data_IF_887544402222
#
_entry.id   IF_887544402222
#
_cell.length_a   1.000
_cell.length_b   1.000
_cell.length_c   1.000
_cell.angle_alpha   90.00
_cell.angle_beta   90.00
_cell.angle_gamma   90.00
#
_symmetry.space_group_name_H-M   'P 1'
#
loop_
_entity.id
_entity.type
_entity.pdbx_description
1 polymer ?
#
# COMPACT_ATOMS: atom_id res chain seq x y z
N UNK A 1 25.70 31.42 4.14
CA UNK A 1 24.46 30.30 4.25
C UNK A 1 24.53 29.77 3.45
N UNK A 2 24.31 28.51 3.03
CA UNK A 2 24.53 27.50 1.86
C UNK A 2 22.74 27.75 1.40
N UNK A 3 22.99 27.89 0.08
CA UNK A 3 21.06 28.33 -0.47
C UNK A 3 20.72 26.73 -0.13
N UNK A 4 19.51 26.20 1.16
CA UNK A 4 18.48 24.81 0.86
C UNK A 4 18.00 24.89 -0.28
N UNK A 5 18.08 23.75 -0.32
CA UNK A 5 17.26 22.85 -2.08
C UNK A 5 15.40 23.01 -1.69
N UNK A 6 14.99 23.88 -1.83
CA UNK A 6 13.20 23.92 -1.70
C UNK A 6 12.65 23.23 -2.81
N UNK A 7 11.92 22.06 -2.05
CA UNK A 7 11.33 20.96 -2.71
C UNK A 7 9.73 21.20 -2.08
N UNK A 8 9.24 20.06 -2.79
CA UNK A 8 8.03 19.94 -2.24
C UNK A 8 7.96 18.53 -2.38
N UNK A 9 6.80 17.76 -1.35
CA UNK A 9 6.76 16.68 -0.66
C UNK A 9 5.46 16.77 -0.59
N UNK A 10 4.43 15.34 -1.84
CA UNK A 10 2.78 15.20 -1.55
C UNK A 10 3.13 14.27 -0.64
N UNK A 11 1.99 14.00 0.19
CA UNK A 11 1.78 12.87 1.07
C UNK A 11 0.50 13.03 1.88
N UNK A 12 -0.30 12.27 2.26
CA UNK A 12 -0.96 11.62 3.34
C UNK A 12 -0.66 12.58 4.64
N UNK A 13 -1.53 13.04 5.37
CA UNK A 13 -0.86 13.38 6.95
C UNK A 13 -1.02 12.27 7.78
N UNK A 14 0.14 11.77 8.24
CA UNK A 14 0.48 10.30 9.33
C UNK A 14 0.96 11.02 10.85
N UNK A 15 0.49 10.04 12.09
CA UNK A 15 1.19 10.61 12.80
C UNK A 15 3.11 10.74 12.36
N UNK A 16 3.45 10.03 12.33
CA UNK A 16 4.98 9.53 11.54
C UNK A 16 5.46 10.48 10.79
N UNK A 17 5.25 11.42 9.93
CA UNK A 17 5.03 12.29 9.41
C UNK A 17 4.16 14.01 9.53
N UNK A 18 4.23 13.71 10.61
CA UNK A 18 3.38 15.36 11.42
C UNK A 18 4.53 16.39 11.69
N UNK A 19 5.74 15.64 11.95
CA UNK A 19 7.29 16.25 12.30
C UNK A 19 7.80 17.03 11.27
N UNK A 20 7.40 16.18 10.09
CA UNK A 20 8.16 17.11 8.68
C UNK A 20 6.47 17.89 8.22
N UNK A 21 5.41 17.56 8.36
CA UNK A 21 4.48 18.86 8.21
C UNK A 21 4.26 19.65 8.71
N UNK A 22 4.82 19.73 9.94
CA UNK A 22 5.11 20.78 10.44
C UNK A 22 6.21 21.76 10.49
N UNK A 23 7.25 21.08 10.40
CA UNK A 23 8.85 21.55 10.07
C UNK A 23 9.59 21.57 10.78
N UNK A 24 9.45 20.89 11.96
CA UNK A 24 10.01 20.24 13.31
C UNK A 24 11.06 19.76 12.52
N UNK A 25 10.87 18.99 11.67
CA UNK A 25 11.88 18.21 11.16
C UNK A 25 12.06 18.17 9.93
N UNK A 26 13.45 18.79 9.28
CA UNK A 26 13.72 18.88 8.01
C UNK A 26 14.63 18.19 7.87
N UNK A 27 14.71 17.17 6.50
CA UNK A 27 16.05 17.18 5.17
C UNK A 27 17.16 17.99 5.79
N UNK A 28 18.50 17.11 5.45
CA UNK A 28 19.84 18.29 5.66
C UNK A 28 19.97 18.62 4.43
N UNK A 29 20.13 20.01 4.33
CA UNK A 29 20.56 20.97 3.19
C UNK A 29 19.17 21.32 2.39
N UNK A 30 17.78 20.54 2.76
CA UNK A 30 16.52 20.90 2.11
C UNK A 30 15.78 21.89 2.76
N UNK A 31 15.09 22.66 1.92
CA UNK A 31 13.47 22.96 2.78
C UNK A 31 12.84 22.07 2.21
N UNK A 32 12.32 21.64 2.92
CA UNK A 32 10.93 20.16 2.50
C UNK A 32 9.53 21.08 2.91
N UNK A 33 8.70 21.43 1.61
CA UNK A 33 7.16 21.78 1.91
C UNK A 33 6.24 21.12 1.48
N UNK A 34 5.65 20.59 2.72
CA UNK A 34 4.71 19.44 3.03
C UNK A 34 2.98 19.87 2.58
N UNK A 35 2.98 19.36 1.40
CA UNK A 35 1.83 19.37 0.61
C UNK A 35 0.52 18.37 1.14
N UNK A 36 -0.34 18.50 2.02
CA UNK A 36 -1.24 17.39 2.15
C UNK A 36 -2.21 17.20 1.29
N UNK A 37 -2.26 16.23 0.48
CA UNK A 37 -3.34 15.52 -0.77
C UNK A 37 -4.12 14.22 0.12
N UNK A 38 -5.13 14.15 -0.49
CA UNK A 38 -5.73 12.62 -0.77
C UNK A 38 -5.26 11.75 -1.46
N UNK A 39 -5.17 10.11 -1.17
CA UNK A 39 -4.28 9.40 -1.23
C UNK A 39 -4.66 9.27 -2.88
N UNK A 40 -5.55 9.20 -3.39
CA UNK A 40 -6.39 9.03 -4.64
C UNK A 40 -5.55 10.01 -5.96
N UNK A 41 -6.42 11.32 -5.40
CA UNK A 41 -5.86 12.36 -6.19
C UNK A 41 -4.20 12.65 -6.27
N UNK A 42 -3.09 12.37 -5.37
CA UNK A 42 -2.12 12.49 -5.16
C UNK A 42 -1.41 11.37 -6.33
N UNK A 43 -1.78 10.11 -5.96
CA UNK A 43 -1.58 9.29 -6.93
C UNK A 43 -1.73 9.50 -8.13
N UNK A 44 -2.84 9.95 -8.50
CA UNK A 44 -3.18 10.20 -9.77
C UNK A 44 -2.37 11.29 -10.81
N UNK A 45 -2.54 12.49 -9.90
CA UNK A 45 -1.63 13.47 -10.44
C UNK A 45 0.09 13.19 -10.05
N UNK A 46 0.70 12.76 -8.77
CA UNK A 46 2.18 11.59 -9.53
C UNK A 46 2.27 11.05 -10.37
N UNK A 47 1.46 10.16 -10.58
CA UNK A 47 1.55 9.16 -11.56
C UNK A 47 1.46 9.34 -13.23
N UNK A 48 0.63 10.48 -13.35
CA UNK A 48 0.51 11.76 -15.07
C UNK A 48 0.90 12.64 -14.85
N UNK A 49 1.37 13.34 -14.35
CA UNK A 49 1.88 14.40 -14.36
C UNK A 49 3.24 14.78 -13.54
N UNK A 50 4.22 13.60 -13.11
CA UNK A 50 4.72 13.94 -11.57
C UNK A 50 5.06 15.34 -11.38
N UNK A 51 3.99 15.68 -10.80
CA UNK A 51 3.71 16.83 -10.11
C UNK A 51 4.56 17.47 -9.19
N UNK A 52 4.90 16.55 -7.98
CA UNK A 52 5.89 16.55 -6.88
C UNK A 52 7.11 16.37 -6.88
N UNK A 53 8.19 16.95 -6.02
CA UNK A 53 9.64 16.68 -6.58
C UNK A 53 9.98 15.91 -5.67
N UNK A 54 9.31 15.26 -4.41
CA UNK A 54 8.81 13.84 -3.97
C UNK A 54 7.69 13.86 -3.18
N UNK A 55 7.56 12.72 -3.36
CA UNK A 55 5.90 12.33 -3.13
C UNK A 55 5.57 10.76 -2.37
N UNK A 56 5.08 10.27 -2.03
CA UNK A 56 4.36 9.17 -1.15
C UNK A 56 3.42 8.16 -2.74
N UNK A 57 3.98 7.75 -3.13
CA UNK A 57 3.10 6.76 -4.04
C UNK A 57 2.51 5.13 -3.95
N UNK A 58 1.34 4.68 -4.73
CA UNK A 58 1.70 3.37 -4.41
C UNK A 58 2.68 2.17 -4.82
N UNK A 59 2.34 1.71 -3.84
CA UNK A 59 3.74 1.11 -4.21
C UNK A 59 3.24 -0.49 -5.41
N UNK A 60 2.30 -0.22 -5.71
CA UNK A 60 2.11 -1.31 -6.80
C UNK A 60 1.99 -0.51 -7.85
N UNK A 61 1.74 0.50 -8.14
CA UNK A 61 1.79 1.04 -9.49
C UNK A 61 3.15 1.95 -10.08
N UNK A 62 4.05 2.03 -8.57
CA UNK A 62 5.18 2.41 -8.64
C UNK A 62 6.21 1.23 -9.32
N UNK A 63 5.74 0.30 -9.07
CA UNK A 63 5.85 -1.17 -9.67
C UNK A 63 6.21 -1.51 -11.46
N UNK A 64 4.85 -1.36 -11.37
CA UNK A 64 4.47 -1.39 -12.49
C UNK A 64 5.02 -0.05 -13.92
N UNK A 65 5.97 0.57 -12.96
CA UNK A 65 6.31 1.71 -13.82
C UNK A 65 7.84 1.65 -14.18
N UNK A 66 8.50 0.77 -13.56
CA UNK A 66 9.80 0.15 -13.14
C UNK A 66 10.16 -0.66 -14.62
N UNK A 67 9.03 -0.81 -15.94
CA UNK A 67 8.83 -1.65 -17.00
C UNK A 67 9.87 -0.33 -17.86
N UNK A 68 8.84 0.83 -17.79
CA UNK A 68 9.95 2.28 -18.12
C UNK A 68 11.26 2.50 -17.69
N UNK A 69 12.11 2.74 -18.96
CA UNK A 69 13.60 3.21 -18.28
C UNK A 69 13.36 4.56 -18.58
N UNK A 70 12.78 5.31 -18.63
CA UNK A 70 12.79 6.95 -18.61
C UNK A 70 11.64 7.36 -17.93
N UNK A 71 11.30 6.75 -16.89
CA UNK A 71 10.28 6.44 -15.57
C UNK A 71 10.51 7.87 -14.67
N UNK A 72 9.96 8.85 -14.23
CA UNK A 72 10.14 10.26 -14.32
C UNK A 72 11.00 9.93 -12.35
N UNK A 73 10.98 9.43 -11.97
CA UNK A 73 11.20 9.05 -10.38
C UNK A 73 12.07 7.87 -9.84
N UNK A 74 12.37 7.70 -9.08
CA UNK A 74 13.19 6.77 -8.19
C UNK A 74 12.24 6.32 -6.75
N UNK A 75 12.27 5.22 -6.23
CA UNK A 75 11.82 5.40 -4.78
C UNK A 75 13.36 4.83 -3.44
N UNK A 76 12.60 5.56 -2.60
CA UNK A 76 13.50 5.60 -1.69
C UNK A 76 12.58 4.63 -0.19
N UNK A 77 13.33 3.25 0.27
CA UNK A 77 12.95 2.36 1.16
C UNK A 77 12.31 3.38 2.74
N UNK A 78 11.29 4.29 2.08
CA UNK A 78 10.53 4.59 3.16
C UNK A 78 9.20 4.06 3.09
N UNK A 79 8.13 3.95 3.70
CA UNK A 79 7.06 2.50 3.69
C UNK A 79 6.00 3.81 4.91
N UNK A 80 5.30 4.80 3.77
CA UNK A 80 4.52 5.42 4.87
C UNK A 80 3.16 5.12 4.99
N UNK A 81 2.72 3.71 4.26
CA UNK A 81 1.88 3.29 4.70
C UNK A 81 1.94 1.55 4.71
N UNK A 82 1.19 1.10 5.75
CA UNK A 82 1.03 -0.25 5.68
C UNK A 82 0.36 -0.97 6.51
N UNK A 83 -0.55 -2.16 6.24
CA UNK A 83 -1.68 -2.73 6.54
C UNK A 83 -2.13 -3.98 6.14
N UNK A 84 -2.31 -4.92 7.13
CA UNK A 84 -3.69 -6.10 6.59
C UNK A 84 -4.60 -5.76 5.87
N UNK A 85 -5.10 -6.76 5.21
CA UNK A 85 -5.69 -6.76 4.38
C UNK A 85 -6.64 -7.75 4.17
N UNK A 86 -6.92 -8.85 5.31
CA UNK A 86 -7.98 -9.80 5.54
C UNK A 86 -9.16 -8.93 5.65
N UNK A 87 -9.20 -7.74 6.81
CA UNK A 87 -10.68 -6.72 6.54
C UNK A 87 -11.18 -6.59 5.57
N UNK A 88 -10.41 -6.67 4.10
CA UNK A 88 -10.36 -5.62 2.97
C UNK A 88 -10.95 -6.63 2.26
N UNK A 89 -11.51 -8.08 2.59
CA UNK A 89 -12.26 -8.88 1.48
C UNK A 89 -13.25 -9.08 2.15
N UNK A 90 -14.24 -8.45 1.00
CA UNK A 90 -15.67 -8.90 1.21
C UNK A 90 -16.39 -9.79 0.63
N UNK A 91 -17.93 -10.40 1.13
CA UNK A 91 -17.83 -11.73 0.14
C UNK A 91 -19.92 -11.25 0.14
N UNK A 92 -20.63 -11.22 -0.86
CA UNK A 92 -22.25 -11.96 -1.11
C UNK A 92 -22.71 -12.85 0.00
N UNK A 93 -23.42 -12.54 1.02
CA UNK A 93 -24.03 -13.37 2.12
C UNK A 93 -24.74 -14.42 1.64
N UNK A 94 -25.43 -14.78 0.34
CA UNK A 94 -25.81 -15.56 0.03
C UNK A 94 -24.88 -16.78 -1.02
N UNK A 95 -23.28 -16.17 -1.28
CA UNK A 95 -22.46 -16.90 -1.92
C UNK A 95 -21.77 -18.17 -0.77
N UNK A 96 -21.66 -19.23 -1.57
CA UNK A 96 -21.09 -20.44 -1.05
C UNK A 96 -19.47 -20.10 -0.75
N UNK A 97 -19.44 -18.65 -0.08
CA UNK A 97 -17.81 -18.87 0.35
C UNK A 97 -17.75 -18.15 2.17
N UNK A 98 -16.95 -19.16 2.14
CA UNK A 98 -16.61 -19.09 3.88
C UNK A 98 -15.63 -19.24 4.34
N UNK A 99 -14.64 -19.71 3.80
CA UNK A 99 -13.45 -19.90 4.05
C UNK A 99 -12.44 -19.28 2.42
N UNK A 100 -10.97 -19.05 2.52
CA UNK A 100 -10.46 -18.24 1.26
C UNK A 100 -10.16 -19.28 0.58
N UNK A 101 -10.35 -20.78 0.40
CA UNK A 101 -10.51 -21.57 -0.44
C UNK A 101 -11.70 -21.78 -1.70
N UNK A 102 -13.02 -21.48 -0.77
CA UNK A 102 -14.07 -21.24 -1.78
C UNK A 102 -14.01 -20.28 -2.78
N UNK A 103 -13.22 -19.06 -2.89
CA UNK A 103 -13.07 -18.51 -3.54
C UNK A 103 -12.52 -18.77 -4.89
N UNK A 104 -11.78 -20.62 -5.21
CA UNK A 104 -11.81 -20.72 -6.36
C UNK A 104 -12.93 -20.82 -7.42
N UNK A 105 -12.84 -20.74 -8.36
CA UNK A 105 -13.83 -21.29 -9.07
C UNK A 105 -14.82 -19.92 -9.39
N UNK A 106 -14.70 -19.14 -8.08
CA UNK A 106 -15.88 -17.91 -8.50
C UNK A 106 -15.51 -16.66 -8.82
N UNK A 107 -16.38 -15.93 -8.66
CA UNK A 107 -16.44 -14.26 -9.34
C UNK A 107 -15.67 -13.34 -8.48
N UNK A 108 -14.68 -12.80 -8.87
CA UNK A 108 -14.06 -11.77 -7.60
C UNK A 108 -14.09 -10.06 -7.94
N UNK A 109 -14.47 -9.48 -7.56
CA UNK A 109 -14.04 -7.92 -8.31
C UNK A 109 -13.15 -7.38 -7.30
N UNK A 110 -12.30 -6.35 -7.80
CA UNK A 110 -11.07 -5.38 -7.56
C UNK A 110 -11.35 -3.74 -8.08
N UNK A 111 -11.17 -2.94 -7.91
CA UNK A 111 -11.26 -1.61 -8.47
C UNK A 111 -10.18 -1.53 -9.31
N UNK A 112 -9.08 -1.99 -9.14
CA UNK A 112 -7.78 -1.93 -9.91
C UNK A 112 -7.33 -3.13 -9.92
N UNK A 113 -6.77 -4.35 -11.15
CA UNK A 113 -5.85 -4.66 -10.95
C UNK A 113 -3.96 -4.39 -10.72
N UNK A 114 -3.95 -3.48 -10.95
CA UNK A 114 -2.65 -2.25 -9.94
C UNK A 114 -2.64 -2.08 -8.72
N UNK A 115 -3.80 -1.66 -7.95
CA UNK A 115 -4.28 -1.69 -6.68
C UNK A 115 -3.60 -2.69 -5.92
N UNK A 116 -2.55 -1.95 -4.79
CA UNK A 116 -1.09 -2.43 -3.92
C UNK A 116 -1.98 -3.44 -3.52
N UNK A 117 -3.41 -2.97 -2.53
CA UNK A 117 -3.60 -3.77 -1.86
C UNK A 117 -4.42 -5.11 -2.52
N UNK A 118 -4.96 -5.09 -3.75
CA UNK A 118 -5.33 -6.42 -4.30
C UNK A 118 -4.19 -7.13 -4.57
N UNK A 119 -2.75 -6.75 -4.85
CA UNK A 119 -1.99 -7.11 -5.34
C UNK A 119 -1.31 -8.26 -4.22
N UNK A 120 -1.50 -8.02 -3.42
CA UNK A 120 -0.83 -8.25 -1.78
C UNK A 120 -1.81 -9.36 -1.71
N UNK A 121 -3.09 -8.79 -1.36
CA UNK A 121 -4.35 -9.91 -1.19
C UNK A 121 -4.34 -10.99 -2.33
N UNK A 122 -4.01 -11.41 -3.20
CA UNK A 122 -3.44 -12.39 -4.49
C UNK A 122 -2.65 -13.07 -4.16
N UNK A 123 -1.66 -12.03 -3.79
CA UNK A 123 -0.64 -13.24 -3.35
C UNK A 123 -0.48 -13.82 -1.85
N UNK A 124 -1.21 -13.44 -1.03
CA UNK A 124 -1.79 -13.80 0.73
C UNK A 124 -2.81 -15.19 0.07
N UNK A 125 -3.68 -14.97 -0.62
CA UNK A 125 -4.34 -16.18 -1.24
C UNK A 125 -3.99 -16.78 -1.60
N UNK A 126 -2.91 -16.77 -2.86
CA UNK A 126 -2.41 -17.85 -3.21
C UNK A 126 -1.14 -18.89 -2.34
N UNK A 127 -0.48 -18.13 -2.13
CA UNK A 127 0.78 -18.48 -1.65
C UNK A 127 0.37 -19.18 0.00
N UNK A 128 -0.48 -18.20 1.01
CA UNK A 128 -1.06 -18.51 2.03
C UNK A 128 -1.85 -19.92 2.57
N UNK A 129 -2.76 -19.16 1.43
CA UNK A 129 -4.24 -20.09 1.57
C UNK A 129 -4.28 -20.96 0.67
N UNK A 130 -3.38 -21.04 -0.53
CA UNK A 130 -3.16 -21.80 -1.14
C UNK A 130 -4.56 -22.08 -2.43
N UNK A 131 -5.15 -20.88 -2.86
CA UNK A 131 -6.04 -20.56 -3.90
C UNK A 131 -5.75 -20.58 -5.00
N UNK A 132 -5.64 -21.34 -5.98
CA UNK A 132 -5.99 -21.25 -7.05
C UNK A 132 -5.82 -19.99 -8.07
N UNK A 133 -5.17 -19.25 -7.88
CA UNK A 133 -5.72 -17.72 -8.33
C UNK A 133 -6.46 -17.56 -9.77
N UNK A 134 -5.59 -18.21 -10.84
CA UNK A 134 -6.16 -18.22 -12.09
C UNK A 134 -7.17 -19.05 -12.74
N UNK A 135 -7.70 -19.76 -11.32
CA UNK A 135 -9.78 -20.58 -11.53
C UNK A 135 -10.68 -19.38 -11.37
N UNK A 136 -10.41 -18.12 -10.64
CA UNK A 136 -11.46 -16.94 -10.32
C UNK A 136 -11.51 -16.31 -11.38
N UNK A 137 -12.66 -15.70 -11.99
CA UNK A 137 -12.94 -15.00 -12.79
C UNK A 137 -12.80 -13.05 -12.24
N UNK A 138 -11.77 -12.51 -12.72
CA UNK A 138 -11.35 -11.27 -11.65
C UNK A 138 -12.77 -10.36 -12.77
N UNK A 139 -12.78 -9.79 -11.74
CA UNK A 139 -13.69 -8.27 -12.20
C UNK A 139 -13.12 -6.92 -11.87
N UNK A 140 -12.75 -5.45 -12.55
CA UNK A 140 -12.45 -4.54 -12.32
C UNK A 140 -13.32 -3.23 -12.97
N UNK A 141 -13.31 -2.57 -11.65
CA UNK A 141 -14.17 -1.51 -12.29
C UNK A 141 -13.94 -0.46 -11.25
N UNK A 142 -15.19 0.50 -10.67
CA UNK A 142 -15.70 1.34 -9.54
C UNK A 142 -15.96 0.86 -8.68
N UNK A 143 -15.78 1.27 -7.41
CA UNK A 143 -16.15 0.60 -6.00
C UNK A 143 -17.80 1.08 -5.88
N UNK A 144 -17.47 2.02 -5.98
CA UNK A 144 -18.90 2.97 -5.67
C UNK A 144 -19.40 3.69 -6.42
N UNK A 145 -18.25 4.36 -7.66
CA UNK A 145 -18.68 5.40 -8.81
C UNK A 145 -18.48 4.41 -9.92
N UNK A 146 -19.10 5.02 -11.20
CA UNK A 146 -18.72 4.18 -12.61
C UNK A 146 -18.04 4.74 -13.33
N UNK A 147 -17.43 4.13 -14.33
CA UNK A 147 -16.10 4.60 -15.16
C UNK A 147 -14.49 4.50 -14.64
N UNK A 148 -14.32 3.96 -13.80
CA UNK A 148 -12.86 3.65 -13.11
C UNK A 148 -12.33 3.38 -13.81
N UNK A 149 -11.15 3.83 -14.23
CA UNK A 149 -9.73 3.20 -15.08
C UNK A 149 -8.39 3.13 -14.43
N UNK A 150 -7.53 1.85 -14.51
CA UNK A 150 -6.58 1.63 -14.36
C UNK A 150 -5.75 3.12 -14.01
N UNK A 151 -5.34 3.40 -12.69
CA UNK A 151 -3.97 4.37 -12.74
C UNK A 151 -2.58 3.69 -13.47
N UNK A 152 -1.77 2.56 -13.24
CA UNK A 152 -1.27 2.15 -13.98
C UNK A 152 -1.49 0.57 -14.91
N UNK A 153 -1.19 0.91 -16.44
CA UNK A 153 -1.73 -0.26 -16.87
C UNK A 153 -0.27 -1.74 -16.55
N UNK A 154 -1.60 -3.08 -16.22
CA UNK A 154 -0.74 -3.77 -15.89
C UNK A 154 -1.45 -4.78 -16.43
N UNK A 155 -0.65 -5.68 -17.82
CA UNK A 155 -1.33 -6.56 -18.43
C UNK A 155 -0.74 -7.94 -17.17
N UNK A 156 -2.31 -8.76 -16.74
CA UNK A 156 -2.27 -9.80 -16.30
C UNK A 156 -1.86 -10.89 -17.00
N UNK A 157 -0.74 -11.85 -16.40
CA UNK A 157 -0.49 -12.61 -17.12
C UNK A 157 -1.93 -14.01 -17.90
N UNK A 158 -1.41 -14.54 -19.00
CA UNK A 158 -2.47 -15.08 -20.00
C UNK A 158 -3.03 -15.88 -19.32
N UNK A 159 -2.81 -16.79 -18.26
CA UNK A 159 -3.60 -17.52 -17.43
C UNK A 159 -4.57 -17.10 -16.56
N UNK A 160 -4.21 -15.41 -16.13
CA UNK A 160 -5.87 -14.90 -15.57
C UNK A 160 -6.85 -14.69 -16.26
N UNK A 161 -8.11 -14.49 -15.79
CA UNK A 161 -9.49 -14.28 -16.23
C UNK A 161 -9.84 -13.02 -15.76
N UNK A 162 -9.17 -11.86 -16.19
CA UNK A 162 -9.48 -10.45 -15.92
C UNK A 162 -10.49 -9.73 -16.75
N UNK A 163 -11.68 -9.02 -16.86
CA UNK A 163 -12.38 -8.35 -17.72
C UNK A 163 -12.86 -6.95 -16.79
N UNK A 164 -13.07 -5.92 -17.51
CA UNK A 164 -13.68 -4.58 -16.74
C UNK A 164 -15.36 -5.18 -16.69
N UNK A 165 -16.07 -4.63 -15.66
CA UNK A 165 -17.39 -4.15 -15.52
C UNK A 165 -17.74 -3.70 -16.33
N UNK A 166 -17.72 -2.85 -17.20
CA UNK A 166 -18.71 -1.68 -18.16
C UNK A 166 -18.39 -0.57 -17.49
N UNK A 167 -19.05 0.54 -17.79
CA UNK A 167 -19.16 1.86 -17.42
C UNK A 167 -20.60 2.22 -16.49
N UNK A 168 -21.01 1.60 -16.46
CA UNK A 168 -22.74 1.95 -16.11
C UNK A 168 -23.03 0.97 -14.84
N UNK A 169 -21.60 0.62 -14.45
CA UNK A 169 -22.03 -0.15 -13.10
C UNK A 169 -20.86 -0.02 -12.16
N UNK A 170 -20.93 -0.69 -10.26
CA UNK A 170 -20.37 -0.61 -9.88
C UNK A 170 -20.08 -2.06 -9.14
N UNK A 171 -18.47 -2.36 -8.95
CA UNK A 171 -18.35 -3.62 -7.67
C UNK A 171 -19.33 -3.42 -7.03
N UNK A 172 -19.92 -2.82 -5.96
CA UNK A 172 -20.93 -2.95 -4.87
C UNK A 172 -21.67 -3.29 -5.65
N UNK A 173 -22.75 -2.94 -6.12
CA UNK A 173 -23.74 -2.80 -6.87
C UNK A 173 -24.11 -4.45 -7.50
N UNK A 174 -22.77 -5.01 -7.76
CA UNK A 174 -22.56 -6.74 -8.23
C UNK A 174 -22.36 -7.45 -6.91
N UNK A 175 -21.26 -6.86 -6.29
CA UNK A 175 -21.70 -7.75 -5.07
C UNK A 175 -23.22 -7.81 -4.25
N UNK A 176 -24.19 -6.65 -4.07
CA UNK A 176 -25.31 -6.67 -3.82
C UNK A 176 -26.13 -7.39 -4.06
N UNK A 177 -25.73 -7.74 -5.79
CA UNK A 177 -26.93 -8.30 -6.16
C UNK A 177 -26.19 -10.06 -6.36
N UNK A 178 -25.59 -10.41 -5.80
CA UNK A 178 -24.69 -11.79 -5.92
C UNK A 178 -24.25 -11.73 -7.66
N UNK A 179 -24.33 -10.83 -8.60
CA UNK A 179 -22.95 -10.63 -9.57
C UNK A 179 -21.55 -11.11 -9.48
N UNK A 180 -21.13 -10.84 -8.39
CA UNK A 180 -20.22 -11.17 -7.81
C UNK A 180 -20.23 -11.96 -6.29
N UNK A 181 -19.12 -13.12 -6.27
CA UNK A 181 -18.75 -13.71 -4.80
C UNK A 181 -18.27 -13.20 -4.32
N UNK A 182 -17.34 -12.73 -4.52
CA UNK A 182 -16.00 -11.62 -3.45
C UNK A 182 -15.98 -10.24 -4.09
N UNK A 183 -15.40 -9.87 -3.38
CA UNK A 183 -14.19 -8.07 -3.20
C UNK A 183 -13.83 -8.10 -3.19
N UNK A 184 -12.21 -7.63 -3.57
CA UNK A 184 -11.01 -7.02 -2.72
C UNK A 184 -10.95 -5.57 -2.97
N UNK A 185 -10.93 -4.86 -1.88
CA UNK A 185 -10.86 -3.51 -2.06
C UNK A 185 -9.93 -2.40 -0.70
N UNK A 186 -9.35 -1.96 -1.19
CA UNK A 186 -8.73 -0.99 0.06
C UNK A 186 -9.34 0.09 0.85
N UNK A 187 -10.90 0.39 0.52
CA UNK A 187 -12.32 1.32 0.84
C UNK A 187 -13.22 -0.41 1.23
N UNK A 188 -13.50 0.31 2.23
CA UNK A 188 -14.91 -0.56 3.17
C UNK A 188 -16.18 -0.19 1.81
N UNK A 189 -17.02 -1.15 1.27
CA UNK A 189 -17.90 -1.13 0.38
C UNK A 189 -18.58 0.15 1.98
N UNK A 190 -19.56 1.06 0.77
CA UNK A 190 -20.63 2.12 1.65
C UNK A 190 -22.15 1.19 1.91
N UNK A 191 -22.30 0.33 1.65
CA UNK A 191 -23.64 -0.92 1.99
C UNK A 191 -22.63 -1.81 3.28
N UNK A 192 -22.00 -1.97 3.34
CA UNK A 192 -21.32 -2.33 4.30
C UNK A 192 -21.18 -1.39 5.71
N UNK A 193 -20.74 -0.53 5.53
CA UNK A 193 -20.70 0.60 6.39
C UNK A 193 -22.33 0.90 7.08
N UNK A 194 -23.45 0.47 6.04
CA UNK A 194 -24.55 1.19 6.37
C UNK A 194 -24.86 -0.25 7.13
N UNK A 195 -24.25 -1.55 7.19
CA UNK A 195 -25.35 -2.82 8.24
C UNK A 195 -25.99 -3.82 7.08
N UNK A 196 -26.01 -3.38 5.90
CA UNK A 196 -26.58 -4.36 4.63
C UNK A 196 -26.07 -5.82 4.84
N UNK A 197 -26.93 -6.63 5.50
CA UNK A 197 -26.79 -7.50 5.70
C UNK A 197 -26.21 -8.99 4.05
N UNK A 198 -26.65 -8.15 3.14
CA UNK A 198 -26.19 -8.84 1.65
C UNK A 198 -24.61 -9.24 1.81
N UNK A 199 -24.19 -8.14 2.42
CA UNK A 199 -22.38 -8.26 2.35
C UNK A 199 -21.69 -8.54 3.81
N UNK A 200 -20.93 -9.12 3.59
CA UNK A 200 -20.08 -9.90 5.12
C UNK A 200 -18.36 -9.29 4.55
N UNK A 201 -17.57 -9.59 5.59
CA UNK A 201 -16.17 -9.51 5.77
C UNK A 201 -16.09 -11.33 5.63
N UNK A 202 -14.89 -11.72 4.72
CA UNK A 202 -14.94 -13.04 4.21
C UNK A 202 -14.13 -13.41 5.49
N UNK A 203 -13.18 -13.05 6.40
CA UNK A 203 -12.90 -12.97 8.04
C UNK A 203 -13.58 -12.00 9.00
N UNK A 204 -14.75 -12.73 9.98
CA UNK A 204 -15.47 -12.05 10.33
C UNK A 204 -14.24 -11.52 11.62
N UNK A 205 -13.45 -12.25 12.34
CA UNK A 205 -12.31 -12.07 13.16
C UNK A 205 -11.03 -11.76 12.00
N UNK A 206 -11.15 -10.86 11.69
CA UNK A 206 -9.77 -10.36 10.99
C UNK A 206 -9.13 -10.48 11.84
N UNK A 207 -8.79 -10.11 12.52
CA UNK A 207 -7.56 -9.54 13.44
C UNK A 207 -6.65 -10.50 13.67
N UNK A 208 -7.72 -11.79 13.77
CA UNK A 208 -7.18 -13.12 14.77
C UNK A 208 -6.37 -13.30 13.26
N UNK A 209 -7.15 -13.31 12.22
CA UNK A 209 -6.21 -13.64 11.19
C UNK A 209 -5.18 -13.24 10.30
N UNK A 210 -4.93 -12.18 10.72
CA UNK A 210 -4.00 -11.11 10.67
C UNK A 210 -2.75 -11.44 11.61
N UNK A 211 -2.73 -11.67 12.77
CA UNK A 211 -1.87 -12.25 13.65
C UNK A 211 -1.40 -13.29 13.55
N UNK A 212 -2.53 -14.55 13.19
CA UNK A 212 -1.83 -15.34 12.25
C UNK A 212 -1.05 -15.63 11.02
N UNK A 213 -1.56 -15.13 10.48
CA UNK A 213 -0.86 -14.27 8.94
C UNK A 213 1.13 -13.75 9.40
N UNK A 214 0.79 -12.91 10.15
CA UNK A 214 2.23 -12.31 10.46
C UNK A 214 3.30 -13.43 11.30
N UNK A 215 2.39 -14.20 12.25
CA UNK A 215 3.22 -14.86 13.16
C UNK A 215 4.16 -16.11 11.89
N UNK A 216 3.19 -16.54 11.09
CA UNK A 216 3.73 -17.62 10.49
C UNK A 216 4.87 -16.73 9.66
N UNK A 217 4.41 -15.39 9.39
CA UNK A 217 5.20 -15.15 7.90
C UNK A 217 6.17 -13.80 8.20
N UNK A 218 6.14 -12.64 9.24
CA UNK A 218 6.59 -11.88 9.55
C UNK A 218 6.16 -10.56 8.83
N UNK A 219 5.34 -10.56 7.83
CA UNK A 219 5.17 -9.77 6.98
C UNK A 219 3.75 -8.97 7.25
N UNK A 220 4.49 -7.72 7.31
CA UNK A 220 3.21 -6.53 7.61
C UNK A 220 3.21 -5.98 5.47
N UNK A 221 2.01 -5.84 5.26
CA UNK A 221 2.33 -5.76 3.71
C UNK A 221 2.23 -4.20 3.51
N UNK A 222 3.18 -3.61 2.80
CA UNK A 222 3.89 -2.12 1.88
C UNK A 222 3.10 -1.87 1.40
N UNK A 223 2.52 -0.85 1.71
CA UNK A 223 1.04 0.05 0.94
C UNK A 223 1.80 0.74 -0.32
N UNK A 224 2.48 1.71 0.25
CA UNK A 224 3.05 2.60 -0.42
C UNK A 224 4.65 2.92 0.06
N UNK A 225 5.29 3.56 -1.10
CA UNK A 225 6.35 4.17 -1.11
C UNK A 225 7.09 5.55 -1.23
N UNK A 226 7.63 5.98 -1.13
CA UNK A 226 8.30 7.84 -1.32
C UNK A 226 9.05 7.18 -2.12
N UNK A 227 8.60 8.18 -3.36
CA UNK A 227 9.28 8.20 -4.72
C UNK A 227 10.13 9.65 -5.21
N UNK A 228 10.69 9.53 -5.76
CA UNK A 228 11.84 11.50 -5.99
C UNK A 228 12.19 11.32 -7.31
N UNK A 229 11.67 13.02 -7.77
CA UNK A 229 12.09 12.75 -9.18
C UNK A 229 13.57 12.50 -9.07
N UNK A 230 13.78 11.30 -10.87
CA UNK A 230 15.50 11.13 -10.72
C UNK A 230 16.23 12.40 -11.18
N UNK A 231 15.71 13.38 -11.84
CA UNK A 231 16.62 14.61 -11.97
C UNK A 231 17.03 15.01 -11.11
N UNK A 232 16.11 14.96 -9.96
CA UNK A 232 16.77 15.69 -8.56
C UNK A 232 18.05 14.71 -8.08
N UNK A 233 17.73 13.24 -7.93
CA UNK A 233 18.99 12.38 -7.35
C UNK A 233 20.26 12.32 -8.51
N UNK A 234 20.00 12.72 -9.50
CA UNK A 234 20.94 12.74 -10.52
C UNK A 234 22.08 14.20 -10.33
N UNK A 235 21.09 15.10 -9.68
CA UNK A 235 22.05 16.19 -9.60
C UNK A 235 22.07 16.14 -7.94
N UNK A 236 21.50 15.77 -7.06
CA UNK A 236 22.01 15.82 -5.84
C UNK A 236 22.08 14.39 -4.98
N UNK A 237 23.11 13.78 -5.41
CA UNK A 237 23.22 12.02 -5.11
C UNK A 237 22.92 12.15 -3.13
N UNK A 238 23.50 12.96 -2.59
CA UNK A 238 23.08 12.99 -0.75
C UNK A 238 21.78 13.01 -0.81
N UNK A 239 20.35 13.53 -1.59
CA UNK A 239 19.13 14.01 -1.39
C UNK A 239 18.97 12.56 -0.73
N UNK A 240 18.79 11.24 -1.48
CA UNK A 240 17.80 10.20 -1.00
C UNK A 240 18.45 10.26 0.40
N UNK A 241 19.42 10.49 1.04
CA UNK A 241 19.63 9.74 2.30
C UNK A 241 19.40 10.94 3.15
N UNK A 242 19.30 11.92 2.93
CA UNK A 242 19.01 13.20 3.87
C UNK A 242 17.28 12.94 4.10
N UNK A 243 16.56 12.41 3.05
CA UNK A 243 15.43 12.20 3.36
C UNK A 243 14.83 11.15 3.89
N UNK A 244 15.56 10.22 3.83
CA UNK A 244 15.56 9.09 4.46
C UNK A 244 15.60 8.87 6.07
N UNK A 245 16.60 9.51 5.77
CA UNK A 245 17.22 10.11 7.50
C UNK A 245 15.76 11.12 7.83
N UNK A 246 15.67 12.00 7.25
CA UNK A 246 14.57 13.16 7.89
C UNK A 246 13.31 12.48 8.25
N UNK A 247 12.92 11.22 7.64
CA UNK A 247 11.61 10.64 7.72
C UNK A 247 11.41 9.73 8.84
N UNK A 248 12.84 9.17 9.25
CA UNK A 248 12.86 8.23 10.02
C UNK A 248 13.18 8.88 11.61
N UNK A 249 13.69 9.87 11.20
CA UNK A 249 13.47 10.94 12.72
C UNK A 249 12.19 11.48 13.12
N UNK A 250 11.58 12.01 11.98
CA UNK A 250 10.13 11.86 11.83
C UNK A 250 9.01 10.97 12.88
N UNK A 251 9.15 9.58 12.11
CA UNK A 251 8.75 8.38 12.90
C UNK A 251 8.91 7.83 13.99
N UNK A 252 10.06 8.44 14.55
CA UNK A 252 10.88 7.23 15.63
C UNK A 252 10.37 7.38 17.05
N UNK A 253 9.75 8.65 17.68
CA UNK A 253 8.86 9.11 18.63
C UNK A 253 7.46 9.12 18.45
N UNK A 254 6.90 8.61 17.35
CA UNK A 254 5.53 7.97 17.79
C UNK A 254 5.23 6.71 18.29
N UNK A 255 5.78 6.01 18.33
CA UNK A 255 5.32 4.33 19.18
C UNK A 255 5.43 4.75 20.28
N UNK A 256 6.60 5.93 20.77
CA UNK A 256 6.82 6.20 22.34
C UNK A 256 5.91 7.15 22.68
N UNK A 257 5.01 8.21 21.82
CA UNK A 257 4.15 8.97 22.05
C UNK A 257 2.63 8.29 21.68
N UNK A 258 2.26 7.15 21.74
CA UNK A 258 1.42 6.31 21.38
C UNK A 258 0.91 5.83 22.58
N UNK A 259 2.30 5.41 23.44
CA UNK A 259 2.50 4.31 24.85
C UNK A 259 2.00 5.18 25.76
N UNK A 260 2.33 6.76 25.87
CA UNK A 260 2.38 7.71 26.97
C UNK A 260 0.41 7.83 27.22
N UNK A 261 0.43 7.44 28.55
CA UNK A 261 -0.64 7.45 28.75
C UNK A 261 -1.16 8.60 29.33
N UNK A 262 -0.29 9.91 29.65
CA UNK A 262 -1.25 10.96 30.07
C UNK A 262 -1.72 11.78 28.96
N UNK A 263 -1.65 11.73 27.97
CA UNK A 263 -1.96 12.17 26.66
C UNK A 263 -2.59 11.29 25.64
N UNK A 264 -4.05 11.28 24.98
CA UNK A 264 -4.26 10.38 23.93
C UNK A 264 -3.95 11.18 22.59
N UNK A 265 -3.22 11.05 21.85
CA UNK A 265 -2.67 12.11 20.75
C UNK A 265 -4.51 11.56 19.30
N UNK A 266 -5.00 10.28 19.57
CA UNK A 266 -5.55 10.41 18.70
C UNK A 266 -7.19 10.33 19.43
N UNK A 267 -8.20 10.22 18.49
CA UNK A 267 -9.42 10.02 19.60
C UNK A 267 -9.68 8.54 20.20
N UNK A 268 -9.20 8.10 20.02
CA UNK A 268 -9.74 6.38 20.43
C UNK A 268 -8.90 6.38 22.09
N UNK A 269 -10.25 6.22 22.60
CA UNK A 269 -10.18 6.16 24.07
C UNK A 269 -8.65 5.10 24.72
N UNK A 270 -8.73 4.06 24.08
CA UNK A 270 -7.97 2.91 24.25
C UNK A 270 -6.75 3.11 23.73
N UNK A 271 -6.05 4.10 23.18
CA UNK A 271 -5.12 4.24 22.13
C UNK A 271 -3.49 3.24 22.77
N UNK A 272 -3.31 3.65 23.99
CA UNK A 272 -2.39 3.36 24.95
C UNK A 272 -2.45 1.49 24.71
N UNK A 273 -3.46 1.15 25.53
CA UNK A 273 -4.05 -0.09 24.85
C UNK A 273 -3.76 -1.07 23.84
N UNK A 274 -4.53 -0.15 22.97
CA UNK A 274 -3.62 -1.02 21.73
C UNK A 274 -2.87 -0.90 20.92
N UNK A 275 -2.08 0.56 21.18
CA UNK A 275 -0.54 0.27 20.95
C UNK A 275 0.31 -0.46 21.92
N UNK A 276 0.01 -0.66 23.31
CA UNK A 276 0.80 -1.64 24.10
C UNK A 276 0.82 -3.17 23.62
N UNK A 277 -0.46 -3.38 23.30
CA UNK A 277 -1.16 -4.68 22.02
C UNK A 277 -0.14 -5.06 20.91
N UNK A 278 -0.04 -4.04 20.15
CA UNK A 278 0.38 -4.03 18.82
C UNK A 278 2.00 -3.96 19.32
N UNK A 279 2.64 -3.24 19.60
CA UNK A 279 3.64 -3.66 19.59
C UNK A 279 4.37 -5.11 20.63
N UNK A 280 3.39 -5.61 21.15
CA UNK A 280 3.87 -6.81 21.95
C UNK A 280 4.02 -7.95 21.16
N UNK A 281 2.89 -7.92 19.87
CA UNK A 281 2.95 -8.99 18.66
C UNK A 281 3.65 -8.23 17.28
N UNK A 282 3.79 -7.42 16.85
CA UNK A 282 4.35 -6.82 15.69
C UNK A 282 5.88 -5.84 16.02
N UNK A 283 5.79 -5.88 17.34
CA UNK A 283 7.41 -4.84 17.30
C UNK A 283 7.18 -3.44 16.93
N UNK A 284 8.06 -2.72 15.86
CA UNK A 284 7.77 -1.44 15.20
C UNK A 284 7.56 -1.85 13.83
N UNK A 285 6.16 -1.55 13.56
CA UNK A 285 5.28 -1.98 12.30
C UNK A 285 5.78 -1.19 10.91
N UNK A 286 6.59 -0.16 11.49
CA UNK A 286 6.88 1.10 10.76
C UNK A 286 8.39 1.48 10.34
N UNK A 287 9.25 0.44 10.81
CA UNK A 287 10.51 0.58 10.15
C UNK A 287 10.95 1.06 8.72
N UNK A 288 11.39 1.72 8.15
CA UNK A 288 12.23 2.22 6.89
C UNK A 288 13.33 0.93 6.87
N UNK A 289 13.75 1.28 5.51
CA UNK A 289 14.58 0.51 4.92
C UNK A 289 14.71 -1.01 4.36
N UNK A 290 15.68 -1.30 3.33
CA UNK A 290 15.83 -2.44 2.85
C UNK A 290 15.93 -3.91 3.87
N UNK A 291 16.55 -3.65 4.50
CA UNK A 291 17.00 -5.07 5.13
C UNK A 291 16.11 -5.40 6.20
N UNK A 292 15.63 -3.73 7.43
CA UNK A 292 14.18 -4.37 7.96
C UNK A 292 13.03 -5.25 7.30
N UNK A 293 13.02 -4.94 6.53
CA UNK A 293 11.91 -5.21 5.28
C UNK A 293 11.71 -6.43 4.08
N UNK A 294 13.06 -6.91 4.43
CA UNK A 294 13.35 -7.95 3.29
C UNK A 294 12.54 -8.84 2.62
N UNK A 295 11.33 -9.85 3.95
CA UNK A 295 10.51 -10.42 3.97
C UNK A 295 9.80 -10.31 3.24
N UNK A 296 9.06 -9.21 3.44
CA UNK A 296 8.12 -8.33 2.61
C UNK A 296 8.22 -7.74 1.23
N UNK A 297 9.24 -7.20 1.25
CA UNK A 297 9.87 -6.78 -0.07
C UNK A 297 10.33 -7.80 -0.68
N UNK A 298 10.62 -9.38 -0.62
CA UNK A 298 10.61 -10.16 -1.48
C UNK A 298 9.45 -10.86 -1.58
N UNK A 299 8.44 -11.20 -0.99
CA UNK A 299 7.46 -11.54 -1.35
C UNK A 299 6.08 -10.46 -2.44
N UNK A 300 6.50 -9.35 -2.18
CA UNK A 300 5.86 -8.13 -2.71
C UNK A 300 6.31 -8.30 -4.32
N UNK A 301 7.86 -8.05 -3.95
CA UNK A 301 8.39 -8.53 -5.86
C UNK A 301 7.89 -9.97 -6.18
N UNK A 302 8.13 -11.01 -5.70
CA UNK A 302 7.52 -12.03 -6.10
C UNK A 302 6.32 -12.27 -6.34
N UNK A 303 5.23 -11.52 -5.88
CA UNK A 303 3.84 -11.32 -6.32
C UNK A 303 3.97 -10.44 -7.17
N UNK A 304 3.88 -9.30 -7.36
CA UNK A 304 4.08 -8.35 -8.62
C UNK A 304 4.75 -9.19 -9.61
N UNK A 305 5.98 -9.69 -10.10
CA UNK A 305 6.45 -10.67 -10.96
C UNK A 305 4.87 -11.43 -11.45
N UNK A 306 4.82 -12.20 -11.04
CA UNK A 306 3.82 -13.70 -10.90
C UNK A 306 2.15 -13.04 -11.59
N UNK A 307 2.09 -11.64 -11.50
CA UNK A 307 1.15 -11.43 -11.86
C UNK A 307 1.01 -9.61 -12.42
N UNK A 308 2.12 -10.46 -13.36
CA UNK A 308 2.09 -9.17 -14.51
C UNK A 308 2.48 -7.61 -14.35
N UNK A 309 3.11 -7.15 -12.99
CA UNK A 309 3.41 -5.89 -12.41
C UNK A 309 5.07 -5.59 -13.62
N UNK A 310 5.47 -6.75 -13.15
CA UNK A 310 7.20 -6.87 -14.02
C UNK A 310 7.56 -7.62 -14.87
N UNK A 311 8.37 -7.75 -15.75
CA UNK A 311 8.73 -8.31 -16.68
C UNK A 311 9.51 -9.86 -16.10
N UNK A 312 10.56 -9.57 -14.52
CA UNK A 312 11.44 -10.29 -14.09
C UNK A 312 11.40 -10.50 -12.80
N UNK A 313 11.90 -11.51 -12.21
CA UNK A 313 11.88 -11.00 -10.71
C UNK A 313 13.25 -10.01 -10.20
N UNK A 314 12.72 -8.58 -9.70
CA UNK A 314 13.74 -7.37 -9.64
C UNK A 314 14.23 -7.51 -8.58
N UNK A 315 15.77 -7.29 -8.56
CA UNK A 315 16.18 -6.84 -7.35
C UNK A 315 16.03 -5.28 -6.40
N UNK A 316 16.77 -5.27 -5.18
CA UNK A 316 16.30 -3.64 -4.53
C UNK A 316 16.88 -2.74 -5.49
N UNK A 317 18.12 -3.01 -6.51
CA UNK A 317 18.78 -2.05 -6.89
C UNK A 317 18.07 -1.97 -8.16
N UNK A 318 17.29 -2.06 -8.46
CA UNK A 318 16.29 -2.09 -9.54
C UNK A 318 15.37 -1.25 -9.01
N UNK A 319 14.61 -1.26 -7.64
CA UNK A 319 13.77 -0.89 -7.30
C UNK A 319 13.91 0.83 -6.54
N UNK A 320 14.92 0.70 -5.82
CA UNK A 320 15.01 1.52 -4.66
C UNK A 320 16.65 3.06 -5.35
N UNK A 321 16.56 3.66 -5.07
CA UNK A 321 18.21 4.47 -4.91
C UNK A 321 19.28 3.56 -4.66
N UNK A 322 20.24 3.50 -5.18
CA UNK A 322 21.32 2.68 -4.53
C UNK A 322 21.61 2.91 -3.39
N UNK A 323 22.20 4.40 -3.21
CA UNK A 323 23.06 5.14 -2.19
C UNK A 323 21.81 4.72 -0.36
N UNK A 324 20.57 4.07 -0.56
CA UNK A 324 19.57 3.59 0.15
C UNK A 324 19.63 2.42 0.73
N UNK A 325 20.10 1.63 -0.29
CA UNK A 325 20.36 -0.16 -0.26
C UNK A 325 21.38 -0.49 1.41
N UNK A 326 22.33 0.22 1.36
CA UNK A 326 23.61 -0.46 2.52
C UNK A 326 23.06 0.30 3.66
N UNK A 327 22.25 -0.18 4.80
CA UNK A 327 22.96 -0.08 6.01
C UNK A 327 23.89 0.60 6.77
N UNK A 328 24.95 0.92 6.15
CA UNK A 328 26.17 1.26 6.52
C UNK A 328 25.89 2.85 7.14
N UNK A 329 25.25 3.19 7.74
CA UNK A 329 25.57 4.35 8.50
C UNK A 329 26.57 4.14 9.40
N UNK A 330 27.61 5.58 8.68
CA UNK A 330 28.69 5.91 10.23
C UNK A 330 27.96 6.40 11.20
#
# INVERSE_FOLDING_TARGET
MSQRLELTYGGELYDRTWRLYTGEVQPEGVRLRYLHTAIEDLFWRQGKYAEFDVAEYSMGAYLATLKNPDRAFVALPIFPSRAFRHASVYVNADAVVSQPADLANTTVGTPEWSMTASLWMRGILGEHYGVELTSIDWRTGGLEETGRQEKAPVLPPEDFRVSHIGDDDTLSNQLLRGDLDGLITARTPQAFLQGDPRIKRLWPDFRSAERAYFEATAIIPIMHVVVVRRALLDAHPWLANNLVDAFELARRPVQHDLLDTAVCTSSLIWESAYAEEEAAVLGDPFRYGVADNAVALQALLSYAHQQGFTDHLLGYEEVFAPSTLSSARI
#
